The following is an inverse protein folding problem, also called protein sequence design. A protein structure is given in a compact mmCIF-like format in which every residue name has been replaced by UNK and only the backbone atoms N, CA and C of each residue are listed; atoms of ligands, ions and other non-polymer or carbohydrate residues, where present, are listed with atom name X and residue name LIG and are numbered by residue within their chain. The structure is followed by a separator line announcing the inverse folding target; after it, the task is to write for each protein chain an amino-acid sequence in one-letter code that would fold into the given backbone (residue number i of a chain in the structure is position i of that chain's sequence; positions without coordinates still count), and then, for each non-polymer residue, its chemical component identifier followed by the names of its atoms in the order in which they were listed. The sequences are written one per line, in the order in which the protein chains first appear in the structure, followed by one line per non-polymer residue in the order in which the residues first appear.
data_IF_323472917088
#
_entry.id   IF_323472917088
#
_cell.length_a   1.000
_cell.length_b   1.000
_cell.length_c   1.000
_cell.angle_alpha   90.00
_cell.angle_beta   90.00
_cell.angle_gamma   90.00
#
_symmetry.space_group_name_H-M   'P 1'
#
loop_
_entity.id
_entity.type
_entity.pdbx_description
1 polymer ?
#
# COMPACT_ATOMS: atom_id res chain seq x y z
N UNK A 1 -7.40 5.15 -17.09
CA UNK A 1 -7.06 5.64 -15.15
C UNK A 1 -6.38 4.97 -14.79
N UNK A 2 -5.70 5.52 -13.81
CA UNK A 2 -4.27 4.80 -13.69
C UNK A 2 -5.01 4.27 -12.28
N UNK A 3 -4.39 2.93 -12.09
CA UNK A 3 -4.97 2.63 -10.58
C UNK A 3 -4.01 2.18 -9.43
N UNK A 4 -4.51 2.54 -8.61
CA UNK A 4 -3.89 1.27 -6.85
C UNK A 4 -3.77 -0.09 -6.97
N UNK A 5 -2.83 -0.57 -6.78
CA UNK A 5 -3.03 -2.15 -6.26
C UNK A 5 -2.45 -2.50 -5.33
N UNK A 6 -3.03 -3.06 -4.29
CA UNK A 6 -2.88 -3.05 -3.34
C UNK A 6 -2.56 -4.83 -3.23
N UNK A 7 -0.93 -5.09 -2.48
CA UNK A 7 -0.89 -6.54 -2.58
C UNK A 7 -1.00 -6.65 -0.64
N UNK A 8 -1.62 -7.43 -0.40
CA UNK A 8 -1.14 -8.13 0.66
C UNK A 8 -1.32 -9.60 0.86
N UNK A 9 0.26 -10.24 0.93
CA UNK A 9 0.05 -11.85 1.17
C UNK A 9 0.01 -12.19 2.65
N UNK A 10 -0.34 -13.59 3.27
CA UNK A 10 -0.20 -13.83 4.52
C UNK A 10 1.12 -14.45 4.77
N UNK A 11 1.58 -14.06 6.16
CA UNK A 11 2.83 -15.14 6.72
C UNK A 11 3.55 -16.23 5.14
N UNK A 12 4.47 -16.26 5.23
CA UNK A 12 4.99 -17.15 4.25
C UNK A 12 4.58 -17.84 3.30
N UNK A 13 3.89 -17.00 2.79
CA UNK A 13 3.26 -17.25 1.32
C UNK A 13 3.92 -16.82 -0.03
N UNK A 14 5.22 -16.59 0.12
CA UNK A 14 6.07 -15.95 -0.70
C UNK A 14 5.97 -14.33 -1.01
N UNK A 15 5.40 -13.50 0.27
CA UNK A 15 5.31 -12.20 -0.31
C UNK A 15 6.99 -11.30 -0.45
N UNK A 16 7.88 -11.94 0.64
CA UNK A 16 9.35 -11.62 0.72
C UNK A 16 10.10 -11.36 -1.30
N UNK A 17 9.45 -13.29 -2.02
CA UNK A 17 10.24 -12.88 -2.91
C UNK A 17 8.95 -12.08 -4.44
N UNK A 18 8.19 -12.10 -3.55
CA UNK A 18 7.04 -10.79 -4.26
C UNK A 18 8.15 -9.77 -4.34
N UNK A 19 7.91 -8.93 -3.58
CA UNK A 19 8.39 -8.26 -3.03
C UNK A 19 9.95 -7.29 -3.61
N UNK A 20 10.85 -8.70 -3.24
CA UNK A 20 12.18 -8.49 -4.02
C UNK A 20 11.93 -8.92 -6.04
N UNK A 21 10.96 -9.11 -5.70
CA UNK A 21 11.05 -9.00 -7.45
C UNK A 21 10.58 -7.63 -8.29
N UNK A 22 9.57 -6.95 -7.08
CA UNK A 22 8.91 -5.60 -7.73
C UNK A 22 9.72 -4.51 -7.58
N UNK A 23 10.93 -4.80 -6.21
CA UNK A 23 12.00 -4.03 -5.96
C UNK A 23 13.24 -3.94 -7.30
N UNK A 24 13.64 -5.24 -7.07
CA UNK A 24 14.09 -5.15 -8.09
C UNK A 24 14.31 -5.16 -9.99
N UNK A 25 13.30 -5.21 -10.31
CA UNK A 25 12.29 -4.34 -11.83
C UNK A 25 12.12 -3.04 -11.39
N UNK A 26 12.24 -2.75 -10.36
CA UNK A 26 11.03 -0.92 -10.93
C UNK A 26 11.48 -0.22 -11.28
N UNK A 27 12.70 -0.35 -11.90
CA UNK A 27 12.94 0.75 -13.11
C UNK A 27 12.43 0.26 -14.52
N UNK A 28 12.37 -0.98 -14.91
CA UNK A 28 11.77 -1.56 -15.95
C UNK A 28 10.00 -1.67 -15.63
N UNK A 29 9.46 -1.71 -14.28
CA UNK A 29 8.15 -1.22 -14.25
C UNK A 29 8.08 0.06 -14.55
N UNK A 30 8.39 1.05 -14.25
CA UNK A 30 8.40 2.29 -14.27
C UNK A 30 8.01 3.03 -16.15
N UNK A 31 9.27 2.22 -16.74
CA UNK A 31 9.57 2.77 -17.78
C UNK A 31 7.54 2.10 -18.96
N UNK A 32 7.35 1.19 -18.11
CA UNK A 32 6.22 0.27 -18.67
C UNK A 32 4.60 1.32 -18.12
N UNK A 33 4.83 1.93 -17.21
CA UNK A 33 4.02 3.13 -16.17
C UNK A 33 3.14 2.33 -14.98
N UNK A 34 4.08 1.98 -14.64
CA UNK A 34 4.06 0.90 -13.49
C UNK A 34 4.92 1.39 -12.15
N UNK A 35 4.81 2.41 -10.94
CA UNK A 35 5.56 2.64 -10.37
C UNK A 35 5.11 2.15 -8.98
N UNK A 36 6.22 1.34 -8.06
CA UNK A 36 6.87 1.01 -6.78
C UNK A 36 7.64 1.24 -6.48
N UNK A 37 7.24 1.55 -5.18
CA UNK A 37 8.14 2.42 -4.02
C UNK A 37 7.88 2.01 -2.92
N UNK A 38 8.89 0.86 -2.41
CA UNK A 38 8.69 0.38 -0.88
C UNK A 38 8.55 1.85 0.19
N UNK A 39 8.91 2.54 -0.41
CA UNK A 39 8.95 4.13 0.54
C UNK A 39 10.30 3.77 1.44
N UNK A 40 11.12 3.20 1.25
CA UNK A 40 12.37 2.91 2.34
C UNK A 40 13.04 3.51 3.06
N UNK A 41 12.89 5.26 2.38
CA UNK A 41 13.55 6.29 3.30
C UNK A 41 12.83 6.77 4.12
N UNK A 42 11.30 6.59 4.20
CA UNK A 42 10.17 7.02 5.18
C UNK A 42 9.65 5.65 6.35
N UNK A 43 10.19 4.51 5.93
CA UNK A 43 9.35 3.48 6.57
C UNK A 43 10.60 2.76 7.29
N UNK A 44 12.08 2.92 7.37
CA UNK A 44 12.95 2.54 8.10
C UNK A 44 13.69 1.64 7.39
N UNK A 45 14.26 1.49 5.87
CA UNK A 45 15.11 0.85 4.73
C UNK A 45 14.47 -0.24 4.26
N UNK A 46 15.56 -0.43 3.38
CA UNK A 46 14.40 -1.61 2.18
C UNK A 46 14.29 -2.98 3.09
N UNK A 47 14.61 -3.27 4.27
CA UNK A 47 14.33 -4.14 4.99
C UNK A 47 13.04 -4.69 5.18
N UNK A 48 12.42 -2.91 5.73
CA UNK A 48 11.79 -3.42 6.91
C UNK A 48 10.20 -2.77 6.68
N UNK A 49 10.57 -1.44 5.64
CA UNK A 49 9.50 -0.61 4.42
C UNK A 49 8.15 -0.91 4.85
N UNK A 50 7.88 -2.04 4.46
CA UNK A 50 6.69 -2.83 4.33
C UNK A 50 5.84 -3.11 5.83
N UNK A 51 6.88 -3.46 6.57
CA UNK A 51 6.47 -3.99 7.71
C UNK A 51 6.12 -2.29 8.43
N UNK A 52 7.03 -1.12 8.57
CA UNK A 52 6.87 -0.91 9.11
C UNK A 52 5.71 0.90 8.55
N UNK A 53 5.24 0.15 7.11
CA UNK A 53 4.52 1.29 6.58
C UNK A 53 3.22 0.24 7.37
N UNK A 54 3.31 -0.58 7.41
CA UNK A 54 1.92 -1.63 7.41
C UNK A 54 1.30 -1.53 9.02
N UNK A 55 2.29 -1.50 9.93
CA UNK A 55 2.34 -1.19 11.19
C UNK A 55 1.99 0.50 11.67
N UNK A 56 2.25 1.31 10.93
CA UNK A 56 1.83 2.58 11.19
C UNK A 56 0.85 2.60 10.34
N UNK A 57 0.54 2.49 9.36
CA UNK A 57 -1.11 2.01 8.63
C UNK A 57 -2.17 1.68 9.79
N UNK A 58 -1.58 0.98 10.63
CA UNK A 58 -2.42 -0.02 11.45
C UNK A 58 -2.83 0.56 12.96
N UNK A 59 -1.56 1.28 13.12
CA UNK A 59 -1.30 1.84 14.82
C UNK A 59 -1.45 3.52 14.81
N UNK A 60 -1.22 4.08 13.78
CA UNK A 60 -1.50 5.35 14.02
C UNK A 60 -2.87 5.98 14.38
N UNK A 61 -3.22 6.67 15.16
CA UNK A 61 -4.25 7.32 15.60
C UNK A 61 -4.72 8.55 14.52
N UNK A 62 -4.12 8.97 14.35
CA UNK A 62 -4.05 9.72 13.07
C UNK A 62 -2.85 9.59 11.82
N UNK A 63 -3.35 8.51 10.73
CA UNK A 63 -2.41 8.77 9.83
C UNK A 63 -2.70 9.56 9.09
N UNK A 64 -4.06 10.93 8.84
CA UNK A 64 -3.49 12.10 7.94
C UNK A 64 -3.02 13.05 8.79
N UNK A 65 -2.16 12.81 9.64
CA UNK A 65 -1.43 14.09 10.33
C UNK A 65 -0.09 13.48 10.48
N UNK A 66 0.30 12.30 9.62
CA UNK A 66 1.79 12.03 9.88
C UNK A 66 2.23 12.19 8.75
N UNK A 67 3.61 12.54 9.02
CA UNK A 67 4.26 13.46 7.45
C UNK A 67 4.87 12.65 6.36
N UNK A 68 5.73 11.29 7.24
CA UNK A 68 5.43 10.34 6.32
C UNK A 68 4.71 10.31 5.73
N UNK A 69 3.27 9.86 5.88
CA UNK A 69 1.96 9.42 5.23
C UNK A 69 1.96 10.48 4.09
N UNK A 70 1.75 11.71 4.66
CA UNK A 70 1.76 13.24 3.66
C UNK A 70 2.48 13.12 2.73
N UNK A 71 3.97 12.75 2.71
CA UNK A 71 4.97 12.45 2.11
C UNK A 71 5.14 11.45 0.65
N UNK A 72 4.42 10.35 1.45
CA UNK A 72 4.27 9.09 0.92
C UNK A 72 2.62 9.24 0.12
N UNK A 73 1.87 10.11 -0.10
CA UNK A 73 0.66 10.10 -0.25
C UNK A 73 1.05 11.36 -1.65
N UNK A 74 1.86 12.48 -1.15
CA UNK A 74 2.31 12.86 -2.45
C UNK A 74 3.05 12.31 -3.69
N UNK A 75 3.75 11.65 -3.34
CA UNK A 75 4.42 10.44 -4.31
C UNK A 75 3.52 9.45 -4.78
N UNK A 76 2.58 9.22 -4.05
CA UNK A 76 1.69 8.69 -4.82
C UNK A 76 0.60 9.57 -5.99
N UNK A 77 -0.05 10.49 -5.39
CA UNK A 77 -0.83 11.58 -6.52
C UNK A 77 0.07 11.72 -7.53
N UNK A 78 1.46 12.16 -7.50
CA UNK A 78 2.17 12.48 -8.08
C UNK A 78 2.43 11.35 -9.74
N UNK A 79 2.90 10.25 -9.22
CA UNK A 79 2.56 8.64 -10.14
C UNK A 79 1.35 8.87 -10.72
N UNK A 80 0.44 8.73 -9.86
CA UNK A 80 -1.19 9.05 -10.66
C UNK A 80 -1.44 10.34 -11.76
N UNK A 81 -0.75 10.99 -11.03
CA UNK A 81 -1.13 12.33 -12.50
C UNK A 81 -0.32 12.59 -13.48
N UNK A 82 0.88 11.65 -13.59
CA UNK A 82 1.64 11.20 -14.29
C UNK A 82 0.88 10.09 -15.58
N UNK A 83 -0.38 9.28 -15.09
CA UNK A 83 -0.80 7.64 -15.69
C UNK A 83 -0.40 6.77 -15.18
N UNK A 84 -0.01 6.63 -14.23
CA UNK A 84 1.06 5.56 -13.94
C UNK A 84 0.07 4.49 -13.00
N UNK A 85 0.04 3.48 -13.29
CA UNK A 85 -0.43 2.21 -12.10
C UNK A 85 0.52 2.00 -11.04
N UNK A 86 -0.05 1.98 -9.85
CA UNK A 86 0.74 2.11 -8.82
C UNK A 86 0.56 0.88 -7.95
N UNK A 87 1.92 0.05 -7.63
CA UNK A 87 1.76 -1.22 -6.57
C UNK A 87 2.16 -0.61 -5.05
N UNK A 88 1.34 -0.88 -4.60
CA UNK A 88 1.54 -1.14 -2.78
C UNK A 88 1.64 -2.36 -2.57
N UNK A 89 2.86 -3.05 -1.77
CA UNK A 89 3.00 -4.05 -1.31
C UNK A 89 3.93 -4.06 0.28
N UNK A 90 2.81 -4.75 1.07
CA UNK A 90 3.12 -5.27 3.00
C UNK A 90 3.01 -6.45 2.62
N UNK A 91 3.39 -7.22 3.66
CA UNK A 91 3.32 -8.20 4.40
C UNK A 91 2.18 -7.74 5.33
N UNK A 92 2.30 -7.43 6.07
CA UNK A 92 1.73 -7.21 7.32
C UNK A 92 -0.06 -6.96 7.29
N UNK A 93 0.06 -6.16 5.93
CA UNK A 93 -1.22 -5.49 5.79
C UNK A 93 -2.75 -6.61 5.89
N UNK A 94 -2.54 -8.09 5.71
CA UNK A 94 -3.24 -8.80 5.52
C UNK A 94 -3.86 -9.26 7.26
N UNK A 95 -2.70 -8.92 8.15
CA UNK A 95 -3.55 -9.34 9.64
C UNK A 95 -4.84 -8.04 9.75
N UNK A 96 -4.49 -6.89 9.21
CA UNK A 96 -5.65 -5.63 8.98
C UNK A 96 -6.81 -5.91 8.43
N UNK A 97 -6.79 -6.81 7.45
CA UNK A 97 -7.95 -7.53 6.67
C UNK A 97 -8.35 -8.89 7.94
N UNK A 98 -7.43 -9.32 8.30
CA UNK A 98 -7.99 -10.19 9.40
C UNK A 98 -8.66 -9.92 10.22
N UNK A 99 -8.66 -8.69 11.09
CA UNK A 99 -9.12 -8.31 12.21
C UNK A 99 -8.64 -8.87 13.55
N UNK A 100 -7.72 -9.03 14.05
CA UNK A 100 -6.96 -8.58 15.23
C UNK A 100 -7.57 -10.13 16.35
N UNK A 101 -8.33 -11.15 15.42
CA UNK A 101 -8.51 -12.24 16.25
C UNK A 101 -9.96 -12.93 16.18
N UNK A 102 -9.76 -13.99 15.47
CA UNK A 102 -10.74 -14.82 15.13
C UNK A 102 -11.92 -14.75 13.72
N UNK A 103 -11.84 -14.89 13.09
CA UNK A 103 -12.48 -15.01 12.06
C UNK A 103 -13.46 -14.36 11.28
N UNK A 104 -12.60 -13.54 10.41
CA UNK A 104 -13.41 -13.33 8.72
C UNK A 104 -12.16 -12.36 8.51
N UNK A 105 -11.88 -12.12 7.03
CA UNK A 105 -11.39 -11.06 6.52
C UNK A 105 -12.45 -9.86 6.21
N UNK A 106 -11.84 -8.81 7.00
CA UNK A 106 -12.74 -7.64 6.99
C UNK A 106 -11.93 -6.53 6.16
N UNK A 107 -11.73 -6.80 4.36
CA UNK A 107 -11.41 -5.73 3.41
C UNK A 107 -11.44 -4.34 3.35
N UNK A 108 -12.72 -4.10 3.81
CA UNK A 108 -13.75 -3.15 3.79
C UNK A 108 -12.91 -1.69 4.95
N UNK A 109 -12.30 -2.77 6.25
CA UNK A 109 -11.39 -1.94 7.10
C UNK A 109 -10.37 -1.21 6.40
N UNK A 110 -9.26 -2.63 5.76
CA UNK A 110 -8.03 -2.22 4.98
C UNK A 110 -8.34 -1.22 4.38
N UNK A 111 -9.25 -1.54 3.10
CA UNK A 111 -9.86 -0.49 1.73
C UNK A 111 -10.09 0.55 2.47
N UNK A 112 -10.94 0.59 3.69
CA UNK A 112 -11.18 2.29 4.49
C UNK A 112 -9.38 3.06 5.40
N UNK A 113 -9.11 2.41 5.39
CA UNK A 113 -8.13 3.15 6.16
C UNK A 113 -6.76 3.43 5.26
N UNK A 114 -6.58 2.40 4.07
CA UNK A 114 -5.65 2.69 2.68
C UNK A 114 -6.47 4.08 2.26
N UNK A 115 -7.45 3.57 2.05
CA UNK A 115 -8.50 5.19 1.18
C UNK A 115 -8.31 5.98 2.21
N UNK A 116 -8.28 6.41 3.41
CA UNK A 116 -8.31 7.34 4.25
C UNK A 116 -6.43 8.51 4.49
N UNK A 117 -5.90 6.84 3.79
CA UNK A 117 -4.55 7.17 3.75
C UNK A 117 -3.96 7.71 2.62
N UNK A 118 -4.98 7.69 1.98
CA UNK A 118 -4.85 7.98 0.57
C UNK A 118 -5.85 8.91 -0.42
N UNK A 119 -6.73 9.28 0.38
CA UNK A 119 -8.00 10.16 -0.05
C UNK A 119 -7.78 10.77 0.69
N UNK A 120 -7.56 12.60 0.27
CA UNK A 120 -7.99 13.81 1.49
C UNK A 120 -9.66 13.82 1.35
N UNK A 121 -10.28 13.35 2.63
CA UNK A 121 -11.99 13.35 2.85
C UNK A 121 -12.78 13.08 1.60
N UNK A 122 -12.29 12.25 0.80
CA UNK A 122 -13.34 11.43 -0.40
C UNK A 122 -13.86 10.71 0.29
N UNK A 123 -15.43 10.14 0.03
CA UNK A 123 -16.15 8.74 0.49
C UNK A 123 -15.64 7.92 -0.61
N UNK A 124 -15.30 6.23 0.04
CA UNK A 124 -15.24 5.59 -0.75
C UNK A 124 -16.01 5.45 -1.67
N UNK A 125 -15.67 5.61 -3.06
CA UNK A 125 -16.56 5.30 -4.70
C UNK A 125 -16.78 3.90 -5.00
N UNK A 126 -17.20 2.86 -5.62
CA UNK A 126 -17.24 1.69 -6.29
C UNK A 126 -16.24 2.17 -7.68
N UNK A 127 -16.48 3.43 -8.15
CA UNK A 127 -15.47 3.94 -9.22
C UNK A 127 -13.98 4.12 -8.99
N UNK A 128 -13.97 3.72 -7.25
CA UNK A 128 -12.43 4.25 -7.10
C UNK A 128 -11.16 3.89 -7.65
N UNK A 129 -9.83 4.25 -8.02
CA UNK A 129 -8.81 3.67 -8.42
C UNK A 129 -7.96 2.36 -8.07
N UNK A 130 -9.25 2.00 -6.81
CA UNK A 130 -7.97 0.94 -5.65
C UNK A 130 -8.57 -0.30 -6.30
N UNK A 131 -7.59 -1.37 -6.42
CA UNK A 131 -7.62 -2.81 -6.69
C UNK A 131 -6.92 -3.29 -5.42
N UNK A 132 -7.90 -3.76 -4.58
CA UNK A 132 -7.16 -4.66 -3.89
C UNK A 132 -6.73 -6.28 -3.78
N UNK A 133 -5.91 -6.53 -3.80
CA UNK A 133 -5.76 -8.52 -4.09
C UNK A 133 -4.74 -9.19 -3.24
N UNK A 134 -5.69 -9.90 -2.32
CA UNK A 134 -5.03 -10.45 -1.64
C UNK A 134 -4.76 -12.24 -1.95
N UNK A 135 -3.48 -12.49 -1.17
CA UNK A 135 -3.06 -14.31 -1.79
C UNK A 135 -3.11 -15.22 -0.36
#
# INVERSE_FOLDING_TARGET
MPRIFLHAGTHKTGTTTIQRALFANREMLASNGIWYDPGADLFGGTRHAAISFAHQLAYADDVATDTRFQTYRERIEHALSEGQDIIISAEPLYRMVMGGGSSAPRPEALTSRVFLAFSKGCPYSPSSPFVVRID
#
